data_IF_928566033792
#
_entry.id   IF_928566033792
#
_cell.length_a   1.000
_cell.length_b   1.000
_cell.length_c   1.000
_cell.angle_alpha   90.00
_cell.angle_beta   90.00
_cell.angle_gamma   90.00
#
_symmetry.space_group_name_H-M   'P 1'
#
loop_
_entity.id
_entity.type
_entity.pdbx_description
1 polymer ?
#
# COMPACT_ATOMS: atom_id res chain seq x y z
N UNK A 1 18.81 1.88 8.16
CA UNK A 1 19.81 1.34 6.88
C UNK A 1 19.71 0.17 6.17
N UNK A 2 19.93 -0.94 6.74
CA UNK A 2 19.94 -2.25 5.57
C UNK A 2 18.41 -2.37 5.24
N UNK A 3 17.42 -2.30 5.52
CA UNK A 3 16.53 -2.79 4.95
C UNK A 3 15.97 -1.62 3.79
N UNK A 4 16.27 -0.60 4.03
CA UNK A 4 16.20 0.64 2.77
C UNK A 4 17.24 0.55 1.93
N UNK A 5 18.66 -0.06 2.37
CA UNK A 5 19.53 -0.39 1.08
C UNK A 5 18.50 -1.35 0.37
N UNK A 6 18.28 -2.42 0.37
CA UNK A 6 18.00 -3.32 -0.02
C UNK A 6 16.58 -3.27 -0.85
N UNK A 7 15.89 -2.01 -0.58
CA UNK A 7 15.02 -1.60 -1.44
C UNK A 7 15.07 -1.13 -2.49
N UNK A 8 16.53 0.11 -2.52
CA UNK A 8 16.98 0.21 -3.23
C UNK A 8 17.32 -0.77 -3.99
N UNK A 9 18.09 -1.48 -3.89
CA UNK A 9 18.81 -2.39 -4.95
C UNK A 9 17.59 -3.41 -5.28
N UNK A 10 16.76 -3.87 -5.02
CA UNK A 10 15.76 -4.06 -5.58
C UNK A 10 15.04 -3.26 -6.91
N UNK A 11 14.94 -2.15 -6.80
CA UNK A 11 14.49 -0.85 -7.71
C UNK A 11 15.54 -1.23 -9.03
N UNK A 12 16.44 -0.93 -8.27
CA UNK A 12 17.66 -0.89 -9.04
C UNK A 12 18.00 -1.82 -10.11
N UNK A 13 17.86 -3.07 -9.61
CA UNK A 13 17.24 -4.33 -10.03
C UNK A 13 16.37 -4.77 -11.05
N UNK A 14 15.46 -4.01 -10.80
CA UNK A 14 14.56 -3.81 -11.59
C UNK A 14 14.47 -2.81 -12.91
N UNK A 15 15.54 -1.84 -12.84
CA UNK A 15 15.79 -0.87 -14.07
C UNK A 15 16.88 -1.58 -14.64
N UNK A 16 17.95 -1.79 -14.08
CA UNK A 16 18.84 -2.69 -14.93
C UNK A 16 18.67 -4.67 -15.82
N UNK A 17 17.76 -5.05 -15.02
CA UNK A 17 17.61 -6.67 -15.54
C UNK A 17 15.60 -6.19 -15.81
N UNK A 18 14.98 -5.52 -16.64
CA UNK A 18 13.70 -5.67 -16.71
C UNK A 18 12.95 -7.24 -17.53
N UNK A 19 14.21 -7.92 -17.66
CA UNK A 19 13.47 -8.92 -18.42
C UNK A 19 12.00 -10.04 -17.32
N UNK A 20 12.46 -9.54 -15.57
CA UNK A 20 11.63 -10.50 -15.01
C UNK A 20 9.98 -9.57 -15.35
N UNK A 21 9.94 -8.28 -16.13
CA UNK A 21 8.62 -8.18 -16.70
C UNK A 21 7.35 -9.10 -16.74
N UNK A 22 8.00 -10.25 -17.34
CA UNK A 22 7.34 -11.23 -17.81
C UNK A 22 6.13 -12.22 -16.66
N UNK A 23 7.25 -12.37 -15.55
CA UNK A 23 6.58 -12.60 -14.28
C UNK A 23 6.08 -12.11 -13.10
N UNK A 24 5.50 -10.72 -14.04
CA UNK A 24 4.63 -9.56 -12.76
C UNK A 24 3.50 -9.65 -12.67
N UNK A 25 2.77 -11.27 -13.02
CA UNK A 25 1.69 -11.75 -12.68
C UNK A 25 1.60 -12.37 -11.30
N UNK A 26 3.15 -12.64 -10.64
CA UNK A 26 3.40 -13.37 -9.70
C UNK A 26 3.16 -12.52 -8.56
N UNK A 27 2.85 -11.04 -8.68
CA UNK A 27 2.85 -9.48 -7.57
C UNK A 27 1.70 -9.96 -6.64
N UNK A 28 0.44 -10.81 -7.31
CA UNK A 28 -0.62 -10.75 -6.70
C UNK A 28 -0.35 -12.09 -5.48
N UNK A 29 0.53 -13.44 -6.33
CA UNK A 29 0.58 -14.28 -5.17
C UNK A 29 1.72 -13.82 -4.01
N UNK A 30 2.31 -12.18 -4.51
CA UNK A 30 3.16 -12.04 -3.64
C UNK A 30 2.53 -11.90 -2.51
N UNK A 31 1.92 -10.42 -2.82
CA UNK A 31 0.67 -9.43 -2.10
C UNK A 31 0.01 -10.68 -0.89
N UNK A 32 -0.43 -11.75 -1.57
CA UNK A 32 -1.57 -12.70 -1.05
C UNK A 32 -0.14 -13.37 0.34
N UNK A 33 0.95 -13.90 -0.13
CA UNK A 33 1.77 -14.18 0.74
C UNK A 33 2.33 -13.14 2.05
N UNK A 34 2.44 -11.84 1.88
CA UNK A 34 2.92 -11.02 2.52
C UNK A 34 1.69 -10.79 3.60
N UNK A 35 0.71 -10.63 3.00
CA UNK A 35 -1.02 -10.28 3.88
C UNK A 35 -0.56 -11.72 5.02
N UNK A 36 -0.98 -12.74 4.45
CA UNK A 36 -0.88 -14.15 5.29
C UNK A 36 -0.02 -14.14 6.30
N UNK A 37 1.48 -13.88 6.03
CA UNK A 37 2.61 -13.54 7.10
C UNK A 37 2.48 -12.76 8.09
N UNK A 38 1.67 -11.68 7.62
CA UNK A 38 1.90 -10.46 8.33
C UNK A 38 0.83 -10.84 9.43
N UNK A 39 -0.54 -11.05 8.84
CA UNK A 39 -1.81 -11.60 10.03
C UNK A 39 -1.44 -12.83 10.21
N UNK A 40 -0.73 -13.55 10.44
CA UNK A 40 -0.52 -14.78 10.97
C UNK A 40 -0.67 -14.75 12.93
N UNK A 41 -0.05 -14.13 12.99
CA UNK A 41 0.09 -13.62 14.80
C UNK A 41 -1.23 -12.99 14.67
N UNK A 42 -1.81 -12.54 14.59
CA UNK A 42 -2.75 -11.04 14.76
C UNK A 42 -3.91 -11.62 15.23
N UNK A 43 -4.22 -11.62 16.13
CA UNK A 43 -5.39 -11.89 16.87
C UNK A 43 -6.48 -10.16 16.74
N UNK A 44 -7.55 -10.28 15.88
CA UNK A 44 -8.52 -9.13 15.24
C UNK A 44 -8.95 -8.83 16.81
N UNK A 45 -9.07 -7.95 17.57
CA UNK A 45 -9.88 -7.42 18.93
C UNK A 45 -10.72 -6.71 17.94
N UNK A 46 -12.67 -7.32 18.10
CA UNK A 46 -13.49 -6.64 17.27
C UNK A 46 -14.08 -5.26 17.82
N UNK A 47 -13.46 -5.56 19.19
CA UNK A 47 -13.51 -3.91 19.54
C UNK A 47 -12.87 -2.72 18.96
N UNK A 48 -11.72 -3.26 18.69
CA UNK A 48 -10.87 -2.54 17.78
C UNK A 48 -10.98 -1.73 16.43
N UNK A 49 -11.68 -2.68 15.53
CA UNK A 49 -12.22 -2.57 14.37
C UNK A 49 -13.34 -1.70 14.41
N UNK A 50 -14.33 -1.56 15.53
CA UNK A 50 -15.32 -0.87 15.97
C UNK A 50 -14.91 0.58 16.44
N UNK A 51 -13.81 1.49 16.22
CA UNK A 51 -12.97 2.25 16.91
C UNK A 51 -13.39 3.37 15.88
N UNK A 52 -14.31 4.47 16.35
CA UNK A 52 -14.86 5.64 15.36
C UNK A 52 -13.88 6.19 14.42
N UNK A 53 -12.01 6.53 15.04
CA UNK A 53 -10.77 6.66 14.37
C UNK A 53 -10.81 5.97 13.17
N UNK A 54 -11.00 5.14 12.46
CA UNK A 54 -11.07 4.20 11.29
C UNK A 54 -12.33 4.76 10.56
N UNK A 55 -13.27 5.24 11.29
CA UNK A 55 -14.15 5.81 10.05
C UNK A 55 -13.69 6.75 9.37
N UNK A 56 -12.85 7.99 10.45
CA UNK A 56 -11.73 9.06 10.35
C UNK A 56 -10.88 8.74 9.26
N UNK A 57 -10.46 7.49 9.36
CA UNK A 57 -9.28 6.98 8.19
C UNK A 57 -10.01 6.86 7.02
N UNK A 58 -10.70 6.04 6.83
CA UNK A 58 -11.55 5.96 5.74
C UNK A 58 -11.94 7.10 4.82
N UNK A 59 -12.79 7.94 5.82
CA UNK A 59 -12.81 8.93 4.97
C UNK A 59 -12.03 10.40 4.51
N UNK A 60 -10.74 10.17 5.49
CA UNK A 60 -9.57 11.05 4.77
C UNK A 60 -9.22 10.46 3.82
N UNK A 61 -9.12 8.94 3.68
CA UNK A 61 -8.49 8.20 2.29
C UNK A 61 -9.60 8.47 0.93
N UNK A 62 -10.74 8.63 1.49
CA UNK A 62 -12.05 9.18 -0.01
C UNK A 62 -11.21 10.38 -0.31
N UNK A 63 -11.31 11.59 0.94
CA UNK A 63 -11.56 12.43 0.86
C UNK A 63 -10.02 12.85 0.08
N UNK A 64 -9.03 12.70 0.63
CA UNK A 64 -7.56 12.75 -0.05
C UNK A 64 -7.82 12.12 -1.95
N UNK A 65 -7.93 11.20 -1.92
CA UNK A 65 -8.37 10.68 -3.14
C UNK A 65 -9.20 11.17 -4.43
N UNK A 66 -10.67 11.76 -3.60
CA UNK A 66 -11.18 12.25 -4.93
C UNK A 66 -10.79 13.96 -4.81
N UNK A 67 -10.44 14.61 -3.68
CA UNK A 67 -9.96 15.67 -4.13
C UNK A 67 -8.85 16.41 -4.64
N UNK A 68 -7.33 15.14 -4.43
CA UNK A 68 -6.48 15.29 -5.45
C UNK A 68 -6.59 14.70 -6.53
N UNK A 69 -7.41 13.46 -7.01
CA UNK A 69 -8.14 13.37 -8.30
C UNK A 69 -8.46 14.74 -9.15
N UNK A 70 -9.36 15.38 -8.38
CA UNK A 70 -10.40 16.35 -9.33
C UNK A 70 -8.82 17.46 -9.29
N UNK A 71 -8.21 17.29 -8.50
CA UNK A 71 -7.06 18.78 -8.67
C UNK A 71 -6.19 18.27 -9.94
N UNK A 72 -5.82 17.07 -10.06
CA UNK A 72 -4.94 16.49 -10.75
C UNK A 72 -5.36 16.39 -12.46
N UNK A 73 -6.92 15.95 -12.44
CA UNK A 73 -7.54 16.28 -13.54
C UNK A 73 -7.52 16.94 -14.65
N UNK A 74 -7.33 18.29 -13.56
CA UNK A 74 -7.14 19.97 -14.21
C UNK A 74 -5.78 19.69 -15.36
N UNK A 75 -4.94 19.19 -15.24
CA UNK A 75 -3.89 18.96 -16.00
C UNK A 75 -3.69 17.44 -17.43
N UNK A 76 -3.95 16.47 -16.12
CA UNK A 76 -4.23 15.08 -17.25
C UNK A 76 -5.31 14.43 -16.33
N UNK A 77 -6.11 13.86 -17.47
CA UNK A 77 -6.84 12.42 -16.55
C UNK A 77 -5.66 11.21 -16.24
N UNK A 78 -4.77 11.31 -16.54
CA UNK A 78 -3.54 10.06 -16.64
C UNK A 78 -3.26 10.36 -14.77
N UNK A 79 -2.80 11.75 -14.26
CA UNK A 79 -2.36 12.07 -13.43
C UNK A 79 -3.49 11.94 -12.36
N UNK A 80 -4.52 12.32 -12.32
CA UNK A 80 -5.98 12.31 -11.71
C UNK A 80 -6.02 10.55 -11.21
N UNK A 81 -5.43 9.62 -11.92
CA UNK A 81 -5.92 8.41 -11.67
C UNK A 81 -4.58 7.62 -10.96
N UNK A 82 -3.42 8.31 -11.50
CA UNK A 82 -2.22 8.00 -10.74
C UNK A 82 -2.35 8.91 -9.22
N UNK A 83 -3.25 9.90 -8.58
CA UNK A 83 -3.07 10.57 -7.72
C UNK A 83 -4.24 9.72 -6.64
N UNK A 84 -5.91 9.42 -7.44
CA UNK A 84 -6.63 8.82 -6.55
C UNK A 84 -6.17 7.06 -6.54
N UNK A 85 -5.52 6.35 -7.17
CA UNK A 85 -5.53 4.85 -6.92
C UNK A 85 -4.30 5.48 -5.33
N UNK A 86 -3.15 6.26 -6.02
CA UNK A 86 -2.14 6.23 -4.68
C UNK A 86 -2.64 6.63 -3.63
N UNK A 87 -3.60 7.51 -3.25
CA UNK A 87 -4.05 8.46 -2.42
C UNK A 87 -5.41 7.14 -1.66
N UNK A 88 -5.90 6.31 -2.43
CA UNK A 88 -6.51 4.83 -1.78
C UNK A 88 -6.08 3.99 -1.75
N UNK A 89 -4.70 4.19 -1.92
CA UNK A 89 -3.94 2.64 -1.22
C UNK A 89 -4.09 2.43 0.35
N UNK A 90 -4.72 1.46 0.61
CA UNK A 90 -5.36 0.63 2.04
C UNK A 90 -3.57 0.88 2.85
N UNK A 91 -3.40 0.68 4.05
CA UNK A 91 -2.40 0.70 5.21
C UNK A 91 -1.57 -0.37 4.68
N UNK A 92 -0.21 0.07 5.12
CA UNK A 92 0.20 -1.25 4.86
C UNK A 92 0.36 -2.28 5.60
N UNK A 93 0.63 -3.26 5.37
CA UNK A 93 1.08 -5.04 6.13
C UNK A 93 2.28 -4.62 7.38
N UNK A 94 3.32 -3.22 7.22
CA UNK A 94 4.19 -2.61 7.52
C UNK A 94 3.90 -2.04 9.07
N UNK A 95 2.93 -1.24 8.71
CA UNK A 95 2.39 0.09 9.51
C UNK A 95 2.16 -0.53 10.56
N UNK A 96 2.08 -1.76 11.14
CA UNK A 96 2.13 -1.80 12.77
C UNK A 96 3.58 -2.39 13.53
N UNK A 97 3.99 -2.59 12.78
CA UNK A 97 5.35 -3.02 13.01
C UNK A 97 6.25 -1.54 12.83
N UNK A 98 5.96 -0.91 12.48
CA UNK A 98 6.66 0.35 12.48
C UNK A 98 5.92 1.48 13.87
N UNK A 99 4.43 1.51 13.84
CA UNK A 99 4.06 1.90 14.99
C UNK A 99 4.60 1.17 16.71
N UNK A 100 4.87 -0.08 16.31
CA UNK A 100 5.60 -1.01 17.40
C UNK A 100 7.46 -0.43 17.55
N UNK A 101 7.67 0.10 16.90
CA UNK A 101 9.07 0.66 17.48
C UNK A 101 8.86 2.17 17.15
N UNK A 102 7.81 2.41 17.20
CA UNK A 102 7.62 3.98 17.55
C UNK A 102 6.78 4.07 19.26
N UNK A 103 6.49 2.68 19.52
CA UNK A 103 5.66 2.81 20.62
C UNK A 103 4.52 3.16 20.88
N UNK A 104 4.01 2.87 19.86
CA UNK A 104 2.21 3.52 19.69
C UNK A 104 1.57 1.97 19.72
N UNK A 105 0.82 2.13 19.40
CA UNK A 105 -0.80 0.96 19.86
C UNK A 105 -0.85 0.68 18.56
N UNK A 106 -0.30 -0.55 18.65
CA UNK A 106 -0.31 -1.23 17.51
C UNK A 106 -1.38 -2.10 17.19
N UNK A 107 -2.47 -2.37 18.35
CA UNK A 107 -3.53 -3.49 17.56
C UNK A 107 -4.71 -2.27 16.92
N UNK A 108 -4.40 -1.28 16.60
CA UNK A 108 -5.64 -0.18 16.40
C UNK A 108 -4.65 0.19 15.18
N UNK A 109 -3.69 0.14 15.20
CA UNK A 109 -3.31 0.22 13.28
C UNK A 109 -2.92 -1.21 12.81
N UNK A 110 -3.10 -1.96 13.06
CA UNK A 110 -3.72 -3.77 12.56
C UNK A 110 -4.92 -4.08 12.26
N UNK A 111 -5.77 -3.45 13.37
CA UNK A 111 -7.11 -2.75 12.98
C UNK A 111 -7.13 -1.95 11.46
N UNK A 112 -6.48 -1.25 11.17
CA UNK A 112 -6.54 -0.50 10.06
C UNK A 112 -5.70 -0.71 8.92
N UNK A 113 -4.84 -1.77 9.76
CA UNK A 113 -4.62 -2.69 7.79
C UNK A 113 -5.99 -3.60 7.27
N UNK A 114 -6.80 -4.27 8.64
CA UNK A 114 -7.63 -5.27 7.76
C UNK A 114 -8.85 -4.29 7.22
N UNK A 115 -9.57 -3.33 7.54
CA UNK A 115 -10.55 -2.44 7.56
C UNK A 115 -10.23 -1.60 6.23
N UNK A 116 -8.98 -0.83 6.10
CA UNK A 116 -8.34 -0.42 4.65
C UNK A 116 -8.24 -1.06 3.85
N UNK A 117 -7.76 -2.29 3.58
CA UNK A 117 -7.30 -2.92 3.02
C UNK A 117 -8.51 -3.97 1.85
N UNK A 118 -9.52 -4.35 3.10
CA UNK A 118 -11.24 -4.96 2.96
C UNK A 118 -11.84 -3.76 1.90
N UNK A 119 -11.60 -2.37 2.70
CA UNK A 119 -12.66 -1.31 2.21
C UNK A 119 -12.05 -0.94 0.64
N UNK A 120 -10.53 -0.93 0.52
CA UNK A 120 -9.40 -0.57 -0.40
C UNK A 120 -9.93 -1.19 -1.96
N UNK A 121 -10.31 -2.96 -1.35
CA UNK A 121 -10.45 -3.56 -2.11
C UNK A 121 -11.52 -4.23 -2.85
N UNK A 122 -12.57 -3.60 -2.26
CA UNK A 122 -14.11 -3.54 -2.40
C UNK A 122 -14.16 -1.89 -3.73
N UNK A 123 -13.75 -0.90 -2.88
CA UNK A 123 -13.75 0.14 -3.54
C UNK A 123 -13.19 0.57 -5.34
N UNK A 124 -11.88 0.57 -5.10
CA UNK A 124 -11.32 0.07 -6.61
C UNK A 124 -11.86 -0.35 -7.76
N UNK A 125 -12.39 -1.33 -7.45
CA UNK A 125 -12.65 -1.86 -8.71
C UNK A 125 -14.42 -1.16 -8.89
N UNK A 126 -15.11 -0.91 -8.00
CA UNK A 126 -15.72 -0.31 -8.51
C UNK A 126 -15.64 0.94 -8.89
N UNK A 127 -14.75 1.90 -8.06
CA UNK A 127 -15.16 3.32 -8.74
C UNK A 127 -13.89 3.74 -9.70
N UNK A 128 -13.17 2.84 -10.19
CA UNK A 128 -12.28 2.95 -11.26
C UNK A 128 -12.84 3.08 -12.91
N UNK A 129 -13.52 2.75 -12.73
CA UNK A 129 -14.70 2.43 -13.86
C UNK A 129 -15.60 3.97 -14.00
N UNK A 130 -15.95 4.60 -13.01
CA UNK A 130 -16.40 5.66 -12.90
C UNK A 130 -15.80 6.82 -13.14
N UNK A 131 -14.50 6.57 -12.82
CA UNK A 131 -14.00 7.59 -13.44
C UNK A 131 -12.59 7.97 -14.86
N UNK A 132 -12.44 6.58 -15.54
CA UNK A 132 -12.05 6.18 -16.40
C UNK A 132 -12.83 5.51 -17.53
N UNK A 133 -13.92 5.68 -17.69
CA UNK A 133 -14.93 5.28 -18.33
C UNK A 133 -15.02 4.99 -20.17
N UNK A 134 -13.71 5.08 -20.07
CA UNK A 134 -13.27 4.87 -21.91
C UNK A 134 -12.67 3.74 -21.77
N UNK A 135 -11.45 3.39 -20.79
CA UNK A 135 -11.08 2.04 -20.97
C UNK A 135 -12.59 0.98 -20.50
N UNK A 136 -12.03 -0.21 -21.13
CA UNK A 136 -13.01 -1.54 -21.05
C UNK A 136 -12.81 -2.17 -19.49
N UNK A 137 -12.71 -1.39 -18.38
CA UNK A 137 -12.67 -1.63 -17.31
C UNK A 137 -14.40 -1.70 -16.65
N UNK A 138 -14.77 -2.65 -17.47
CA UNK A 138 -16.34 -2.69 -16.98
C UNK A 138 -16.22 -3.14 -15.37
N UNK A 139 -17.27 -2.73 -14.46
CA UNK A 139 -17.09 -3.40 -13.12
C UNK A 139 -17.70 -5.08 -13.85
N UNK A 140 -16.81 -5.85 -13.67
CA UNK A 140 -16.64 -7.13 -14.21
C UNK A 140 -16.56 -7.84 -12.84
N UNK A 141 -17.62 -8.73 -12.25
CA UNK A 141 -17.71 -9.80 -10.71
C UNK A 141 -16.15 -10.46 -11.14
N UNK A 142 -15.68 -10.31 -12.30
CA UNK A 142 -14.60 -11.19 -12.07
C UNK A 142 -13.47 -10.45 -11.54
N UNK A 143 -12.89 -9.06 -11.84
CA UNK A 143 -12.09 -8.28 -11.70
C UNK A 143 -12.46 -7.33 -9.78
N UNK A 144 -13.74 -7.61 -9.23
CA UNK A 144 -13.98 -7.54 -8.26
C UNK A 144 -13.81 -8.84 -7.06
N UNK A 145 -13.80 -9.99 -7.34
CA UNK A 145 -13.86 -11.01 -7.16
C UNK A 145 -12.42 -11.20 -7.11
N UNK A 146 -11.62 -10.97 -8.22
CA UNK A 146 -10.16 -10.95 -7.90
C UNK A 146 -9.74 -10.38 -6.74
N UNK A 147 -9.78 -9.32 -6.99
CA UNK A 147 -9.47 -7.99 -5.96
C UNK A 147 -9.61 -8.20 -4.48
N UNK A 148 -11.10 -9.21 -3.96
CA UNK A 148 -11.40 -9.03 -3.08
C UNK A 148 -10.16 -10.33 -2.42
N UNK A 149 -10.44 -11.61 -3.41
CA UNK A 149 -9.40 -12.41 -2.85
C UNK A 149 -8.23 -12.61 -2.50
N UNK A 150 -7.61 -11.64 -3.22
CA UNK A 150 -6.16 -11.24 -2.58
C UNK A 150 -5.70 -10.51 -0.98
N UNK A 151 -7.28 -10.04 -1.04
CA UNK A 151 -7.04 -9.59 0.64
C UNK A 151 -7.85 -10.54 1.35
N UNK A 152 -8.78 -10.74 1.25
CA UNK A 152 -9.79 -11.49 2.15
C UNK A 152 -9.56 -12.91 2.79
N UNK A 153 -8.79 -13.69 0.97
CA UNK A 153 -8.38 -15.23 1.40
C UNK A 153 -7.25 -15.06 2.80
N UNK A 154 -5.98 -14.71 2.20
CA UNK A 154 -4.93 -14.58 3.44
C UNK A 154 -5.67 -14.32 4.95
N UNK A 155 -6.60 -13.53 5.15
CA UNK A 155 -7.13 -12.48 6.60
C UNK A 155 -7.89 -14.19 6.78
N UNK A 156 -8.85 -14.62 5.83
CA UNK A 156 -9.70 -15.95 6.22
C UNK A 156 -9.07 -17.22 6.56
N UNK A 157 -8.17 -17.45 6.03
CA UNK A 157 -6.69 -18.37 6.19
C UNK A 157 -6.15 -18.26 7.50
N UNK A 158 -5.85 -17.18 7.83
CA UNK A 158 -5.13 -16.33 8.92
C UNK A 158 -5.92 -16.48 10.27
N UNK A 159 -7.12 -15.90 10.17
CA UNK A 159 -8.22 -16.24 11.45
C UNK A 159 -8.42 -17.66 11.65
N UNK A 160 -8.62 -18.58 10.32
CA UNK A 160 -9.15 -19.68 10.91
C UNK A 160 -8.19 -20.57 11.16
N UNK A 161 -6.77 -20.51 11.07
CA UNK A 161 -5.76 -21.40 11.39
C UNK A 161 -5.53 -21.28 13.18
N UNK A 162 -6.31 -19.67 13.25
CA UNK A 162 -5.83 -19.03 14.79
C UNK A 162 -6.74 -19.59 15.81
N UNK A 163 -8.00 -19.93 14.89
CA UNK A 163 -8.82 -20.33 15.99
C UNK A 163 -8.71 -21.95 15.82
N UNK A 164 -8.42 -22.72 14.76
CA UNK A 164 -8.64 -24.35 14.91
C UNK A 164 -7.19 -25.19 14.81
N UNK A 165 -6.60 -24.49 13.94
CA UNK A 165 -5.23 -25.08 14.46
C UNK A 165 -3.59 -24.30 14.87
N UNK A 166 -3.73 -23.76 16.24
CA UNK A 166 -3.07 -22.56 16.43
C UNK A 166 -1.32 -23.31 17.03
N UNK A 167 -1.14 -24.78 16.84
CA UNK A 167 -0.03 -25.30 17.14
C UNK A 167 0.61 -25.07 15.65
N UNK A 168 0.24 -24.73 14.57
CA UNK A 168 0.48 -24.59 13.15
C UNK A 168 1.05 -23.53 12.63
N UNK A 169 0.09 -22.68 13.12
CA UNK A 169 0.77 -21.00 13.55
C UNK A 169 1.45 -20.46 14.51
N UNK A 170 1.83 -21.29 15.80
CA UNK A 170 2.99 -21.04 16.11
C UNK A 170 4.63 -21.62 15.60
N UNK A 171 4.15 -22.56 14.64
CA UNK A 171 5.37 -23.21 13.88
C UNK A 171 5.67 -22.59 12.86
N UNK A 172 4.85 -21.39 12.20
CA UNK A 172 5.12 -20.91 10.78
C UNK A 172 5.34 -19.47 11.23
N UNK A 173 5.21 -19.07 12.56
CA UNK A 173 5.79 -17.51 12.99
C UNK A 173 7.19 -17.16 12.95
N UNK A 174 7.70 -18.31 13.02
CA UNK A 174 9.30 -17.97 12.96
C UNK A 174 9.80 -18.28 11.65
N UNK A 175 8.93 -18.09 10.46
CA UNK A 175 8.98 -18.24 8.93
C UNK A 175 8.36 -16.39 8.64
N UNK A 176 8.17 -15.65 9.26
CA UNK A 176 7.36 -14.36 8.94
C UNK A 176 8.30 -13.79 8.34
N UNK A 177 9.89 -13.64 8.48
CA UNK A 177 11.34 -13.20 8.25
C UNK A 177 11.01 -13.62 6.19
N UNK A 178 10.41 -14.14 5.95
CA UNK A 178 10.36 -14.83 4.09
C UNK A 178 9.59 -13.67 3.52
N UNK A 179 8.39 -13.05 4.91
CA UNK A 179 7.21 -11.74 3.76
C UNK A 179 8.39 -11.17 3.34
N UNK A 180 9.72 -10.52 4.09
CA UNK A 180 10.43 -9.31 3.09
C UNK A 180 11.15 -9.73 2.05
N UNK A 181 11.50 -10.88 1.76
CA UNK A 181 12.06 -11.49 0.89
C UNK A 181 11.41 -11.42 -0.55
N UNK A 182 9.91 -12.00 -0.38
CA UNK A 182 8.58 -11.82 -1.11
C UNK A 182 8.44 -10.33 -1.01
N UNK A 183 8.71 -9.29 -0.80
CA UNK A 183 8.23 -8.37 -0.69
C UNK A 183 9.84 -7.76 -1.83
N UNK A 184 10.68 -8.02 -1.80
CA UNK A 184 11.38 -8.21 -2.56
C UNK A 184 11.57 -7.64 -3.78
N UNK A 185 10.88 -9.17 -4.23
CA UNK A 185 11.28 -9.91 -4.85
C UNK A 185 9.84 -9.16 -5.98
N UNK A 186 8.82 -9.01 -5.52
CA UNK A 186 7.61 -8.22 -5.46
C UNK A 186 8.11 -6.52 -6.38
N UNK A 187 8.82 -5.82 -5.35
CA UNK A 187 9.42 -4.61 -5.68
C UNK A 187 10.12 -4.63 -7.14
N UNK A 188 11.14 -5.61 -7.34
CA UNK A 188 11.80 -5.89 -8.44
C UNK A 188 11.38 -6.43 -9.63
N UNK A 189 9.81 -7.05 -9.66
CA UNK A 189 8.94 -7.58 -10.48
C UNK A 189 7.87 -6.40 -11.16
N UNK A 190 7.70 -5.57 -10.06
CA UNK A 190 6.67 -4.30 -10.10
C UNK A 190 7.55 -2.76 -11.32
N UNK A 191 8.86 -3.31 -10.73
CA UNK A 191 10.24 -2.15 -11.06
C UNK A 191 10.70 -2.38 -12.06
N UNK A 192 10.93 -3.36 -12.56
CA UNK A 192 11.52 -4.37 -14.14
C UNK A 192 10.06 -4.18 -15.15
N UNK A 193 8.89 -4.37 -14.94
CA UNK A 193 7.61 -4.11 -15.69
C UNK A 193 6.92 -2.54 -16.12
N UNK A 194 7.41 -1.65 -14.72
CA UNK A 194 7.37 -0.24 -15.11
C UNK A 194 8.63 0.18 -15.93
N UNK A 195 9.55 -0.53 -16.41
CA UNK A 195 10.78 -0.04 -16.68
C UNK A 195 10.60 -0.21 -17.88
N UNK A 196 10.50 -1.58 -17.97
CA UNK A 196 9.95 -2.05 -19.50
C UNK A 196 8.68 -1.52 -20.26
N UNK A 197 7.88 -0.97 -19.97
CA UNK A 197 6.68 -0.07 -20.39
C UNK A 197 7.67 1.00 -20.96
N UNK A 198 7.93 1.96 -20.08
CA UNK A 198 9.07 3.02 -20.17
C UNK A 198 9.80 3.05 -21.55
N UNK A 199 10.69 1.80 -21.63
CA UNK A 199 11.44 1.88 -22.76
C UNK A 199 10.84 0.88 -23.86
N UNK A 200 9.90 0.66 -24.21
CA UNK A 200 9.64 -0.35 -25.35
C UNK A 200 8.16 0.08 -25.65
N UNK A 201 7.22 0.87 -24.67
CA UNK A 201 5.74 0.94 -24.93
C UNK A 201 5.71 2.38 -24.97
N UNK A 202 6.39 3.00 -24.32
CA UNK A 202 5.96 4.34 -23.60
C UNK A 202 7.01 5.67 -24.93
N UNK A 203 5.93 6.65 -25.05
CA UNK A 203 6.00 7.78 -25.90
C UNK A 203 5.96 9.23 -24.81
N UNK A 204 5.69 8.58 -23.16
CA UNK A 204 5.65 9.68 -22.01
C UNK A 204 6.83 10.48 -22.08
N UNK A 205 6.46 11.55 -21.87
CA UNK A 205 7.57 13.03 -21.76
C UNK A 205 7.99 12.66 -20.35
N UNK A 206 9.29 12.98 -20.33
CA UNK A 206 10.12 13.11 -19.08
C UNK A 206 9.22 13.91 -18.09
N UNK A 207 8.34 14.83 -18.27
CA UNK A 207 8.08 15.67 -17.69
C UNK A 207 6.90 15.10 -16.97
N UNK A 208 5.73 14.21 -17.73
CA UNK A 208 5.01 13.24 -16.73
C UNK A 208 5.82 12.43 -15.32
N UNK A 209 6.58 11.64 -15.94
CA UNK A 209 7.72 10.94 -14.59
C UNK A 209 7.66 12.19 -13.49
N UNK A 210 8.51 13.17 -13.78
CA UNK A 210 8.45 14.14 -12.87
C UNK A 210 7.37 14.52 -12.25
N UNK A 211 6.34 14.48 -12.76
CA UNK A 211 4.76 15.48 -11.94
C UNK A 211 4.18 14.29 -11.34
N UNK A 212 4.23 12.94 -11.90
CA UNK A 212 3.90 11.66 -10.98
C UNK A 212 4.64 11.33 -9.29
N UNK A 213 6.61 11.76 -9.53
CA UNK A 213 6.63 12.03 -8.41
C UNK A 213 6.62 13.13 -7.42
N UNK A 214 6.24 13.66 -8.02
CA UNK A 214 6.31 14.98 -7.23
C UNK A 214 4.61 14.90 -6.37
N UNK A 215 3.58 14.55 -7.15
CA UNK A 215 2.55 14.24 -6.60
C UNK A 215 2.04 12.92 -5.96
N UNK A 216 3.06 12.32 -5.94
CA UNK A 216 3.38 10.76 -5.15
C UNK A 216 4.18 11.83 -3.76
N UNK A 217 5.15 12.40 -4.25
CA UNK A 217 5.92 12.91 -2.36
C UNK A 217 4.60 13.92 -1.58
N UNK A 218 4.20 14.61 -2.47
CA UNK A 218 2.75 15.74 -1.84
C UNK A 218 1.96 14.67 -1.19
N UNK A 219 1.37 13.41 -1.82
CA UNK A 219 0.32 12.54 -1.68
C UNK A 219 1.02 12.11 -0.22
N UNK A 220 2.79 11.70 -0.17
CA UNK A 220 3.14 11.02 0.95
C UNK A 220 3.31 11.90 2.06
N UNK A 221 3.67 13.70 1.96
CA UNK A 221 3.48 14.19 3.17
C UNK A 221 2.01 14.58 3.57
N UNK A 222 1.25 14.44 2.78
CA UNK A 222 -0.22 14.53 3.03
C UNK A 222 -0.92 14.26 4.19
N UNK A 223 -0.49 12.52 3.57
CA UNK A 223 -1.45 11.58 4.19
C UNK A 223 -0.31 11.30 5.94
N UNK A 224 0.63 11.52 6.02
CA UNK A 224 1.75 11.29 6.99
C UNK A 224 0.89 12.42 8.10
N UNK A 225 0.84 13.75 7.48
CA UNK A 225 0.75 15.39 7.90
C UNK A 225 -0.92 15.14 8.49
N UNK A 226 -1.86 14.58 7.78
CA UNK A 226 -3.04 14.81 8.09
C UNK A 226 -3.37 13.84 9.25
N UNK A 227 -2.94 12.69 8.83
CA UNK A 227 -3.04 11.25 9.80
C UNK A 227 -2.69 11.83 10.92
N UNK A 228 -1.13 12.83 11.32
CA UNK A 228 -0.47 13.00 13.01
C UNK A 228 -1.18 13.98 13.32
N UNK A 229 -1.59 14.92 12.25
CA UNK A 229 -2.62 16.08 13.03
C UNK A 229 -4.15 15.67 13.47
N UNK A 230 -4.95 15.09 12.69
CA UNK A 230 -5.98 14.27 13.36
C UNK A 230 -5.78 13.55 14.36
N UNK A 231 -5.21 12.72 14.48
CA UNK A 231 -4.56 12.54 15.94
C UNK A 231 -4.00 13.07 17.05
N UNK A 232 -3.46 14.31 17.18
CA UNK A 232 -3.15 14.91 17.89
C UNK A 232 -1.90 14.79 18.58
N UNK A 233 -1.80 14.52 19.33
CA UNK A 233 -0.57 14.15 20.62
C UNK A 233 -0.90 12.96 21.20
N UNK A 234 -2.37 12.51 21.14
CA UNK A 234 -2.35 11.55 21.83
C UNK A 234 -2.68 9.79 20.55
N UNK A 235 -2.82 9.96 19.72
CA UNK A 235 -3.50 9.08 18.72
C UNK A 235 -2.54 9.61 16.82
N UNK A 236 -1.62 10.38 17.13
CA UNK A 236 -1.39 11.29 15.90
C UNK A 236 -0.14 10.86 15.16
N UNK A 237 0.36 9.46 16.14
CA UNK A 237 1.18 8.17 15.80
C UNK A 237 0.65 7.15 14.89
N UNK A 238 -0.48 6.95 15.19
CA UNK A 238 -1.15 5.68 15.20
C UNK A 238 -1.83 6.00 13.40
N UNK A 239 -2.78 7.06 13.66
CA UNK A 239 -3.15 7.66 13.14
C UNK A 239 -2.25 8.10 11.21
N UNK A 240 -1.12 8.84 11.88
CA UNK A 240 -0.25 8.73 11.05
C UNK A 240 0.10 7.58 10.22
N UNK A 241 0.43 6.43 10.56
CA UNK A 241 0.89 5.20 10.17
C UNK A 241 -0.20 4.44 9.60
N UNK A 242 -1.50 5.24 10.18
CA UNK A 242 -3.02 4.12 9.45
C UNK A 242 -2.76 4.77 8.15
N UNK A 243 -3.07 6.10 7.85
CA UNK A 243 -3.19 6.71 6.76
C UNK A 243 -2.01 7.38 6.32
N UNK A 244 -0.71 7.11 6.25
CA UNK A 244 0.51 7.26 5.59
C UNK A 244 1.03 6.46 5.28
N UNK A 245 1.24 5.09 5.72
CA UNK A 245 1.75 4.31 5.75
C UNK A 245 1.05 2.91 4.40
N UNK A 246 1.62 3.15 3.27
CA UNK A 246 0.27 2.70 2.03
C UNK A 246 1.16 0.95 1.89
N UNK A 247 -0.19 0.19 1.39
CA UNK A 247 0.11 -0.96 0.92
C UNK A 247 0.36 -0.87 -0.75
N UNK A 248 1.85 0.13 -0.94
CA UNK A 248 1.44 0.52 -2.51
C UNK A 248 2.03 -1.05 -3.14
N UNK A 249 2.63 -2.23 -3.03
CA UNK A 249 2.35 -3.40 -3.69
C UNK A 249 1.00 -3.63 -4.09
N UNK A 250 0.17 -3.64 -3.30
CA UNK A 250 -1.50 -3.84 -3.67
C UNK A 250 -1.71 -2.89 -5.04
N UNK A 251 -1.56 -1.37 -4.79
CA UNK A 251 -2.19 -0.10 -5.86
C UNK A 251 -1.16 -0.71 -6.88
N UNK A 252 0.20 -0.76 -6.64
CA UNK A 252 1.11 -1.08 -7.81
C UNK A 252 0.25 -2.70 -8.82
N UNK A 253 0.03 -3.46 -7.82
CA UNK A 253 -0.74 -4.97 -8.69
C UNK A 253 -1.98 -3.86 -9.62
N UNK A 254 -2.87 -3.24 -8.86
CA UNK A 254 -4.28 -2.89 -9.37
C UNK A 254 -3.92 -2.22 -10.56
N UNK A 255 -2.87 -1.53 -10.57
CA UNK A 255 -2.61 -0.29 -11.46
C UNK A 255 -2.34 -1.38 -12.77
N UNK A 256 -1.05 -2.47 -12.39
CA UNK A 256 -1.11 -3.28 -14.23
C UNK A 256 -2.07 -4.18 -14.28
N UNK A 257 -2.87 -4.18 -13.36
CA UNK A 257 -4.16 -5.13 -14.12
C UNK A 257 -5.06 -4.15 -15.05
N UNK A 258 -5.18 -3.26 -14.01
CA UNK A 258 -6.74 -2.66 -14.33
C UNK A 258 -6.25 -1.15 -15.05
N UNK A 259 -5.13 -1.35 -15.00
CA UNK A 259 -4.75 0.18 -15.88
C UNK A 259 -3.63 0.47 -16.59
N UNK A 260 -2.89 0.96 -16.47
CA UNK A 260 -1.44 1.04 -17.52
C UNK A 260 -0.45 1.03 -16.46
N UNK A 261 1.19 0.78 -17.04
CA UNK A 261 1.92 0.49 -16.31
C UNK A 261 2.84 1.78 -16.04
N UNK A 262 2.40 3.18 -16.43
CA UNK A 262 2.44 4.40 -16.26
C UNK A 262 2.08 4.94 -15.29
N UNK A 263 0.49 4.81 -14.45
CA UNK A 263 0.02 5.16 -13.37
C UNK A 263 0.54 4.04 -12.59
N UNK A 264 1.19 2.93 -12.28
CA UNK A 264 1.72 2.19 -11.73
C UNK A 264 3.18 2.90 -10.81
N UNK A 265 3.83 4.12 -11.56
CA UNK A 265 4.69 5.20 -11.41
C UNK A 265 4.35 5.71 -9.68
N UNK A 266 3.16 6.42 -9.42
CA UNK A 266 3.01 6.65 -8.63
C UNK A 266 2.83 5.94 -7.18
N UNK A 267 2.03 4.69 -7.27
CA UNK A 267 2.47 4.20 -5.97
C UNK A 267 3.61 3.72 -5.98
N UNK A 268 4.79 3.59 -6.77
CA UNK A 268 5.93 2.99 -6.81
C UNK A 268 7.20 4.37 -6.58
N UNK A 269 6.90 4.91 -6.87
CA UNK A 269 7.37 6.80 -5.89
C UNK A 269 7.11 6.84 -4.66
N UNK A 270 5.93 6.37 -4.40
CA UNK A 270 5.33 6.52 -2.97
C UNK A 270 6.20 5.59 -1.76
N UNK A 271 6.48 4.70 -2.46
CA UNK A 271 6.94 3.45 -1.61
C UNK A 271 8.51 4.21 -1.24
N UNK A 272 9.33 4.67 -2.10
CA UNK A 272 10.51 5.36 -1.76
C UNK A 272 10.07 6.00 -0.66
N UNK A 273 9.18 7.31 -0.83
CA UNK A 273 9.24 8.30 -0.34
C UNK A 273 8.35 8.19 1.39
N UNK A 274 7.79 7.08 1.60
CA UNK A 274 7.17 6.39 2.63
C UNK A 274 8.24 5.86 3.36
N UNK A 275 9.38 5.50 2.69
CA UNK A 275 10.39 4.28 3.55
C UNK A 275 11.18 5.62 3.60
N UNK A 276 11.91 6.91 3.54
CA UNK A 276 12.69 7.89 3.64
C UNK A 276 12.11 8.05 4.61
N UNK A 277 10.56 8.55 5.00
CA UNK A 277 10.05 9.11 5.84
C UNK A 277 10.04 8.18 7.16
N UNK A 278 9.55 6.98 6.93
CA UNK A 278 9.96 6.40 8.45
C UNK A 278 11.09 5.85 8.76
N UNK A 279 12.45 6.22 8.23
CA UNK A 279 13.45 5.99 8.39
C UNK A 279 13.87 7.04 9.05
N UNK A 280 13.42 8.57 8.69
CA UNK A 280 13.47 9.61 9.12
C UNK A 280 12.78 9.61 10.83
N UNK A 281 11.75 9.31 10.90
CA UNK A 281 11.18 8.51 12.02
C UNK A 281 11.90 7.90 12.88
N UNK A 282 12.17 6.54 12.59
CA UNK A 282 12.99 5.88 13.31
C UNK A 282 14.34 6.36 13.84
N UNK A 283 15.20 7.38 13.09
CA UNK A 283 16.08 7.97 13.47
C UNK A 283 15.81 9.24 14.79
N UNK A 284 14.83 9.57 14.56
CA UNK A 284 14.55 10.73 15.31
C UNK A 284 14.13 10.33 16.66
N UNK A 285 14.25 9.15 16.50
CA UNK A 285 13.49 8.03 17.93
C UNK A 285 11.87 8.10 18.47
N UNK A 286 11.62 7.91 20.02
CA UNK A 286 10.42 7.84 20.49
C UNK A 286 10.32 9.46 20.81
N UNK A 287 9.06 9.92 20.75
CA UNK A 287 8.98 11.19 21.62
C UNK A 287 9.76 10.61 23.18
N UNK A 288 10.59 11.42 23.52
CA UNK A 288 10.12 11.46 25.37
C UNK A 288 8.49 11.76 25.48
N UNK A 289 8.37 10.87 26.43
CA UNK A 289 6.97 11.64 27.07
C UNK A 289 7.87 12.43 28.31
N UNK A 290 7.16 13.71 27.85
CA UNK A 290 7.11 15.00 29.39
C UNK A 290 6.56 14.43 30.05
N UNK A 291 7.14 14.20 31.19
CA UNK A 291 6.70 13.69 31.96
C UNK A 291 5.75 14.66 32.65
#
# INVERSE_FOLDING_TARGET
>A
MKKSAFLFSAIALGILLPQGYSYAYLIRYFIMGILFFSLLDLKIDPKSALNPRLGTILAMMLAIAGTTAWVSNWFSSELALVAFVTALAPTAAAAPVMTKFLHGRVEYVMSSVVVTNSFSALALPLVLPLINPGDRVGINALALLNTLTIVLLPLIVTQAMQRWTPRLVTALVPFKGIGFYVWMAAIYLATAKATHFIQAESTSPWSLIVEIAAISLGLCALNFGLGRWLGGQDWGQEMGQSLGQKNTLFSIWVCLTFLTPAIALGPMFYIVFQNLYNSYLLAKGPRSESV
#
